data_IF_357893685972
#
_entry.id   IF_357893685972
#
_cell.length_a   1.000
_cell.length_b   1.000
_cell.length_c   1.000
_cell.angle_alpha   90.00
_cell.angle_beta   90.00
_cell.angle_gamma   90.00
#
_symmetry.space_group_name_H-M   'P 1'
#
loop_
_entity.id
_entity.type
_entity.pdbx_description
1 polymer ?
#
# COMPACT_ATOMS: atom_id res chain seq x y z
N UNK A 1 -6.23 27.94 60.46
CA UNK A 1 -6.02 28.00 59.19
C UNK A 1 -6.44 26.61 58.64
N UNK A 2 -6.71 27.65 56.79
CA UNK A 2 -7.34 26.24 56.21
C UNK A 2 -6.40 26.37 55.43
N UNK A 3 -5.89 24.81 55.10
CA UNK A 3 -4.69 24.83 54.25
C UNK A 3 -5.61 24.49 52.68
N UNK A 4 -5.58 25.20 51.94
CA UNK A 4 -6.13 25.19 50.70
C UNK A 4 -5.14 24.53 49.60
N UNK A 5 -5.63 22.84 49.30
CA UNK A 5 -4.21 22.02 48.15
C UNK A 5 -5.12 22.25 46.60
N UNK A 6 -4.08 23.20 46.03
CA UNK A 6 -4.71 22.99 44.30
C UNK A 6 -4.37 21.25 44.03
N UNK A 7 -5.59 21.01 43.24
CA UNK A 7 -5.39 19.69 43.00
C UNK A 7 -4.99 20.22 41.74
N UNK A 8 -4.06 19.99 41.10
CA UNK A 8 -3.34 19.98 39.53
C UNK A 8 -4.23 18.67 39.09
N UNK A 9 -5.03 19.41 38.00
CA UNK A 9 -5.77 18.02 37.35
C UNK A 9 -4.23 17.74 36.34
N UNK A 10 -3.91 16.71 35.74
CA UNK A 10 -2.77 16.83 34.91
C UNK A 10 -3.96 16.29 33.80
N UNK A 11 -4.19 16.53 32.69
CA UNK A 11 -4.56 16.39 31.36
C UNK A 11 -3.62 15.79 30.71
N UNK A 12 -3.59 14.24 30.38
CA UNK A 12 -2.93 13.65 29.62
C UNK A 12 -3.94 13.72 28.07
N UNK A 13 -2.88 14.59 27.33
CA UNK A 13 -3.34 14.69 25.88
C UNK A 13 -2.73 13.07 25.35
N UNK A 14 -3.94 12.37 25.11
CA UNK A 14 -3.36 11.64 24.09
C UNK A 14 -3.26 12.08 22.80
N UNK A 15 -2.19 11.56 22.03
CA UNK A 15 -2.12 12.28 21.07
C UNK A 15 -2.56 10.84 19.91
N UNK A 16 -3.67 10.60 19.56
CA UNK A 16 -3.42 9.46 18.84
C UNK A 16 -3.40 9.92 17.46
N UNK A 17 -2.13 9.10 17.13
CA UNK A 17 -1.24 9.07 15.48
C UNK A 17 -2.35 8.33 15.21
N UNK A 18 -2.88 8.97 14.19
CA UNK A 18 -3.84 8.40 12.98
C UNK A 18 -2.67 8.07 12.13
N UNK A 19 -2.75 6.55 11.70
CA UNK A 19 -1.89 6.23 10.93
C UNK A 19 -2.87 6.15 9.67
N UNK A 20 -1.76 6.80 8.54
CA UNK A 20 -1.88 6.98 7.92
C UNK A 20 -2.55 5.65 6.69
N UNK A 21 -3.74 5.40 6.38
CA UNK A 21 -3.91 4.21 5.12
C UNK A 21 -3.07 3.98 4.48
N UNK A 22 -2.04 5.21 3.80
CA UNK A 22 -1.01 5.03 2.43
C UNK A 22 0.07 3.74 3.23
N UNK A 23 0.32 4.35 4.77
CA UNK A 23 1.16 3.07 5.36
C UNK A 23 0.98 2.06 5.54
N UNK A 24 -0.41 2.15 5.48
CA UNK A 24 -1.09 0.07 5.68
C UNK A 24 -1.08 -0.46 4.28
N UNK A 25 -0.72 -0.15 3.32
CA UNK A 25 -0.66 -0.64 1.77
C UNK A 25 1.11 -1.07 1.24
N UNK A 26 1.88 -0.68 2.27
CA UNK A 26 3.18 -1.34 2.35
C UNK A 26 3.30 -2.95 2.31
N UNK A 27 4.03 -3.33 1.54
CA UNK A 27 4.08 -4.80 1.74
C UNK A 27 4.23 -5.89 -0.34
N UNK A 28 4.11 -6.67 0.22
CA UNK A 28 3.60 -7.66 -1.02
C UNK A 28 2.11 -7.73 -0.94
N UNK A 29 1.99 -8.09 -2.32
CA UNK A 29 0.48 -8.00 -2.90
C UNK A 29 0.47 -8.99 -4.51
N UNK A 30 -0.66 -10.27 -3.99
CA UNK A 30 -0.88 -10.69 -5.35
C UNK A 30 -2.10 -11.16 -5.36
N UNK A 31 -2.43 -11.35 -6.37
CA UNK A 31 -3.98 -12.15 -6.65
C UNK A 31 -4.75 -13.75 -6.15
N UNK A 32 -3.07 -14.18 -6.17
CA UNK A 32 -3.57 -15.59 -5.41
C UNK A 32 -2.92 -15.82 -4.09
N UNK A 33 -3.15 -15.34 -3.30
CA UNK A 33 -2.55 -15.86 -2.00
C UNK A 33 -1.54 -16.95 -1.37
N UNK A 34 -1.85 -17.79 -2.44
CA UNK A 34 -0.94 -19.40 -2.84
C UNK A 34 -0.03 -19.47 -3.46
N UNK A 35 0.01 -18.24 -4.13
CA UNK A 35 1.23 -17.98 -4.85
C UNK A 35 2.52 -17.42 -4.49
N UNK A 36 1.90 -16.39 -2.99
CA UNK A 36 3.16 -15.73 -2.93
C UNK A 36 4.39 -16.46 -2.22
N UNK A 37 4.77 -16.98 -2.74
CA UNK A 37 6.39 -18.32 -2.08
C UNK A 37 6.51 -18.63 -3.25
N UNK A 38 6.32 -18.54 -4.45
CA UNK A 38 6.16 -18.43 -6.14
C UNK A 38 6.59 -16.90 -6.73
N UNK A 39 5.97 -15.74 -6.07
CA UNK A 39 6.12 -14.65 -6.35
C UNK A 39 6.90 -14.06 -6.45
N UNK A 40 7.17 -13.98 -4.62
CA UNK A 40 8.09 -13.01 -3.72
C UNK A 40 9.77 -13.93 -3.52
N UNK A 41 10.33 -13.09 -3.04
CA UNK A 41 11.49 -13.41 -2.22
C UNK A 41 12.00 -12.33 -1.18
N UNK A 42 13.06 -12.20 -0.19
CA UNK A 42 13.80 -11.18 0.11
C UNK A 42 15.32 -11.75 -0.56
N UNK A 43 15.75 -10.63 -0.45
CA UNK A 43 16.74 -10.60 -0.52
C UNK A 43 17.46 -8.89 -0.36
N UNK A 44 18.62 -9.39 0.51
CA UNK A 44 19.50 -8.57 2.01
C UNK A 44 18.03 -8.02 2.74
N UNK A 45 17.30 -8.16 3.12
CA UNK A 45 15.82 -7.93 3.85
C UNK A 45 14.76 -7.12 3.31
N UNK A 46 15.32 -7.06 1.82
CA UNK A 46 14.20 -6.75 1.38
C UNK A 46 12.88 -6.98 0.41
N UNK A 47 11.73 -6.76 -0.04
CA UNK A 47 11.23 -7.42 -0.74
C UNK A 47 11.40 -7.75 -2.11
N UNK A 48 11.47 -8.24 -2.94
CA UNK A 48 11.74 -8.41 -4.35
C UNK A 48 11.02 -9.59 -5.05
N UNK A 49 10.71 -9.56 -6.25
CA UNK A 49 10.56 -10.78 -7.31
C UNK A 49 11.26 -11.25 -7.64
N UNK A 50 10.97 -13.17 -7.58
CA UNK A 50 11.46 -13.94 -8.17
C UNK A 50 11.75 -14.18 -9.76
N UNK A 51 12.42 -14.72 -9.93
CA UNK A 51 12.91 -14.72 -11.76
C UNK A 51 11.56 -14.87 -12.42
N UNK A 52 10.88 -15.91 -11.88
CA UNK A 52 9.69 -16.28 -12.69
C UNK A 52 8.35 -15.80 -12.10
N UNK A 53 8.46 -15.15 -11.52
CA UNK A 53 7.27 -13.97 -10.86
C UNK A 53 5.91 -13.93 -11.67
N UNK A 54 5.77 -13.85 -13.01
CA UNK A 54 5.08 -13.54 -13.49
C UNK A 54 4.45 -14.27 -14.21
N UNK A 55 5.10 -16.06 -14.20
CA UNK A 55 4.25 -17.21 -14.91
C UNK A 55 3.52 -17.20 -13.53
N UNK A 56 3.27 -16.68 -12.33
CA UNK A 56 3.15 -17.57 -11.06
C UNK A 56 1.75 -16.08 -10.72
N UNK A 57 0.83 -15.39 -11.31
CA UNK A 57 -0.08 -14.50 -11.26
C UNK A 57 1.10 -12.96 -10.93
N UNK A 58 1.81 -12.96 -10.76
CA UNK A 58 2.37 -11.56 -10.74
C UNK A 58 2.24 -10.81 -9.32
N UNK A 59 2.13 -9.69 -9.41
CA UNK A 59 1.86 -8.89 -7.95
C UNK A 59 2.15 -7.42 -8.34
N UNK A 60 2.16 -7.13 -6.61
CA UNK A 60 3.03 -5.28 -6.30
C UNK A 60 3.59 -5.24 -5.26
N UNK A 61 4.58 -4.75 -5.22
CA UNK A 61 5.56 -4.68 -4.22
C UNK A 61 5.38 -2.89 -3.50
N UNK A 62 4.87 -2.90 -2.31
CA UNK A 62 4.62 -1.24 -2.27
C UNK A 62 5.68 -0.98 -1.26
N UNK A 63 6.44 0.24 -1.26
CA UNK A 63 7.58 0.75 -0.69
C UNK A 63 7.40 2.10 -0.24
N UNK A 64 6.78 2.61 0.75
CA UNK A 64 6.84 4.11 0.47
C UNK A 64 5.67 4.81 -0.70
N UNK A 65 6.74 5.45 -1.28
CA UNK A 65 6.32 6.23 -2.72
C UNK A 65 6.69 5.43 -4.23
N UNK A 66 7.03 3.93 -3.77
CA UNK A 66 7.81 2.81 -4.51
C UNK A 66 6.43 2.02 -4.74
N UNK A 67 5.66 1.77 -6.25
CA UNK A 67 4.74 0.59 -6.18
C UNK A 67 5.91 -0.14 -7.37
N UNK A 68 6.22 -1.64 -7.54
CA UNK A 68 6.67 -1.93 -7.75
C UNK A 68 6.08 -3.37 -8.46
N UNK A 69 5.16 -3.12 -9.87
CA UNK A 69 4.56 -4.41 -10.82
C UNK A 69 6.32 -5.47 -11.31
N UNK A 70 4.85 -6.59 -12.02
CA UNK A 70 5.84 -7.29 -12.72
C UNK A 70 6.89 -7.10 -13.67
N UNK A 71 6.10 -5.89 -14.42
CA UNK A 71 5.94 -5.27 -15.65
C UNK A 71 6.21 -4.14 -15.91
N UNK A 72 5.92 -2.94 -14.36
CA UNK A 72 5.97 -1.93 -14.17
C UNK A 72 6.62 -1.03 -13.12
N UNK A 73 7.41 0.03 -13.26
CA UNK A 73 7.14 0.54 -11.87
C UNK A 73 6.78 2.14 -11.59
N UNK A 74 6.55 2.42 -10.46
CA UNK A 74 5.48 3.44 -10.37
C UNK A 74 5.92 4.11 -9.18
N UNK A 75 6.20 5.65 -8.87
CA UNK A 75 6.55 6.39 -8.10
C UNK A 75 5.17 7.25 -7.94
N UNK A 76 4.48 7.17 -6.48
CA UNK A 76 3.32 8.16 -6.23
C UNK A 76 3.80 9.77 -6.21
N UNK A 77 3.15 10.31 -6.91
CA UNK A 77 2.67 11.59 -6.92
C UNK A 77 1.83 12.60 -5.83
N UNK A 78 0.84 11.97 -6.02
CA UNK A 78 0.18 12.34 -4.48
C UNK A 78 -0.79 11.16 -4.50
N UNK A 79 -1.24 11.51 -2.69
CA UNK A 79 -2.22 10.58 -2.31
C UNK A 79 -3.10 11.08 -2.08
N UNK A 80 -4.76 10.79 -2.10
CA UNK A 80 -5.68 11.53 -1.72
C UNK A 80 -6.45 10.55 -0.73
N UNK A 81 -6.10 10.51 0.98
CA UNK A 81 -6.89 9.34 1.58
C UNK A 81 -8.25 9.77 2.14
N UNK A 82 -9.47 8.85 2.00
CA UNK A 82 -10.89 8.75 1.85
C UNK A 82 -11.08 7.82 2.74
N UNK A 83 -10.67 7.87 4.19
CA UNK A 83 -10.99 6.73 4.83
C UNK A 83 -10.65 5.36 4.30
N UNK A 84 -11.64 4.32 3.85
CA UNK A 84 -11.38 2.92 3.06
C UNK A 84 -10.85 3.13 1.91
N UNK A 85 -11.36 4.12 1.09
CA UNK A 85 -10.35 4.29 -0.13
C UNK A 85 -9.70 5.67 -0.26
N UNK A 86 -8.45 5.00 -1.16
CA UNK A 86 -6.95 5.67 -1.40
C UNK A 86 -7.28 6.24 -2.59
N UNK A 87 -7.22 7.18 -3.27
CA UNK A 87 -6.81 7.82 -4.30
C UNK A 87 -5.32 7.95 -4.83
N UNK A 88 -4.85 7.34 -5.78
CA UNK A 88 -3.19 7.30 -5.55
C UNK A 88 -3.19 8.14 -7.53
N UNK A 89 -2.67 9.22 -7.39
CA UNK A 89 -1.50 9.46 -8.57
C UNK A 89 -0.57 9.37 -8.45
N UNK A 90 0.39 7.97 -9.84
CA UNK A 90 1.61 7.51 -9.63
C UNK A 90 1.88 7.56 -11.02
N UNK A 91 3.67 8.12 -11.31
CA UNK A 91 3.95 8.35 -12.66
C UNK A 91 4.58 6.68 -12.73
N UNK A 92 4.03 6.33 -13.83
CA UNK A 92 4.52 4.67 -14.05
C UNK A 92 5.51 4.34 -15.49
N UNK A 93 6.32 3.96 -15.17
CA UNK A 93 6.95 3.28 -16.02
C UNK A 93 7.24 1.76 -16.52
N UNK A 94 7.14 1.28 -17.81
CA UNK A 94 6.99 0.49 -18.17
C UNK A 94 8.50 -0.18 -18.48
N UNK A 95 9.98 0.57 -18.82
CA UNK A 95 10.70 0.61 -19.31
C UNK A 95 10.84 1.11 -20.67
N UNK A 96 9.70 1.86 -21.30
CA UNK A 96 9.98 2.33 -22.60
C UNK A 96 9.15 3.70 -22.76
N UNK A 97 8.37 3.39 -21.79
CA UNK A 97 6.73 4.77 -22.32
C UNK A 97 6.84 5.51 -20.39
N UNK A 98 7.11 6.38 -20.23
CA UNK A 98 6.16 6.52 -18.87
C UNK A 98 5.49 7.62 -19.17
N UNK A 99 3.92 7.49 -18.12
CA UNK A 99 2.98 7.88 -17.73
C UNK A 99 2.42 7.98 -16.73
N UNK A 100 1.16 9.03 -16.59
CA UNK A 100 1.18 9.32 -15.57
C UNK A 100 -0.19 8.43 -15.33
N UNK A 101 -1.13 7.80 -13.79
CA UNK A 101 -1.62 7.22 -13.98
C UNK A 101 -2.84 7.26 -12.19
N UNK A 102 -3.76 7.35 -12.66
CA UNK A 102 -4.69 7.50 -11.53
C UNK A 102 -5.60 6.33 -11.43
N UNK A 103 -5.41 5.91 -9.80
CA UNK A 103 -6.05 4.69 -9.37
C UNK A 103 -6.90 4.42 -7.91
N UNK A 104 -7.55 3.82 -7.87
CA UNK A 104 -8.64 4.15 -6.17
C UNK A 104 -8.11 3.02 -5.71
N UNK A 105 -7.85 2.45 -4.57
CA UNK A 105 -7.50 1.21 -3.47
C UNK A 105 -8.29 1.65 -2.36
N UNK A 106 -9.06 0.53 -2.63
CA UNK A 106 -10.23 0.07 -1.50
C UNK A 106 -9.52 -1.00 -0.55
N UNK A 107 -9.21 -0.40 0.63
CA UNK A 107 -8.58 -1.58 1.62
C UNK A 107 -10.23 -2.28 2.37
N UNK A 108 -10.01 -3.70 2.24
CA UNK A 108 -10.75 -4.64 3.10
C UNK A 108 -10.17 -5.28 4.19
N UNK A 109 -10.13 -4.70 5.05
CA UNK A 109 -9.30 -5.46 6.37
C UNK A 109 -7.65 -5.51 6.67
N UNK A 110 -6.77 -6.29 7.00
CA UNK A 110 -5.36 -6.03 7.60
C UNK A 110 -4.72 -5.89 5.82
N UNK A 111 -5.54 -7.63 4.70
CA UNK A 111 -4.81 -8.32 4.07
C UNK A 111 -5.14 -8.24 2.77
N UNK A 112 -6.32 -7.57 2.23
CA UNK A 112 -7.03 -7.11 1.11
C UNK A 112 -7.07 -5.70 0.56
N UNK A 113 -6.73 -5.66 -0.84
CA UNK A 113 -7.22 -4.64 -1.22
C UNK A 113 -7.58 -5.08 -2.74
N UNK A 114 -8.55 -3.67 -2.87
CA UNK A 114 -9.12 -3.81 -4.53
C UNK A 114 -8.83 -2.56 -4.95
N UNK A 115 -7.65 -2.62 -6.20
CA UNK A 115 -7.41 -1.52 -7.11
C UNK A 115 -8.54 -1.47 -8.35
N UNK A 116 -8.82 -0.08 -8.35
CA UNK A 116 -9.26 -0.03 -9.86
C UNK A 116 -8.94 1.13 -10.67
N UNK A 117 -9.02 1.16 -11.91
CA UNK A 117 -8.71 2.35 -12.78
C UNK A 117 -9.73 2.18 -14.17
N UNK A 118 -10.32 3.92 -14.00
CA UNK A 118 -11.25 3.72 -14.90
C UNK A 118 -11.21 4.17 -16.38
N UNK A 119 -9.83 4.50 -16.54
CA UNK A 119 -9.15 4.83 -17.82
C UNK A 119 -7.43 4.60 -18.11
N UNK A 120 -7.07 4.46 -19.45
CA UNK A 120 -7.87 4.30 -20.29
C UNK A 120 -8.93 3.34 -20.58
N UNK A 121 -9.22 1.87 -19.75
CA UNK A 121 -9.72 0.92 -19.96
C UNK A 121 -10.27 0.50 -18.28
N UNK A 122 -11.58 0.45 -18.02
CA UNK A 122 -11.94 0.17 -16.84
C UNK A 122 -11.40 -1.30 -16.06
N UNK A 123 -10.78 -1.23 -14.74
CA UNK A 123 -10.20 -2.49 -14.46
C UNK A 123 -10.13 -2.77 -13.19
N UNK A 124 -10.11 -3.53 -12.50
CA UNK A 124 -10.67 -3.70 -11.40
C UNK A 124 -9.90 -5.17 -10.61
N UNK A 125 -8.58 -5.30 -9.80
CA UNK A 125 -8.24 -6.02 -9.35
C UNK A 125 -8.43 -6.43 -7.70
N UNK A 126 -8.76 -7.77 -7.32
CA UNK A 126 -8.09 -7.96 -6.01
C UNK A 126 -7.02 -8.71 -5.62
N UNK A 127 -6.71 -7.97 -4.62
CA UNK A 127 -4.87 -8.66 -4.22
C UNK A 127 -4.93 -8.96 -2.57
N UNK A 128 -4.37 -9.74 -2.38
CA UNK A 128 -4.02 -10.70 -0.97
C UNK A 128 -2.78 -9.92 -0.84
N UNK A 129 -2.63 -9.52 0.63
CA UNK A 129 -1.29 -9.57 0.96
C UNK A 129 -0.57 -10.68 1.39
N UNK A 130 0.56 -10.89 1.21
CA UNK A 130 1.51 -12.08 1.48
C UNK A 130 2.78 -11.62 2.87
N UNK A 131 2.24 -12.50 3.45
CA UNK A 131 3.34 -12.38 5.01
C UNK A 131 4.84 -13.31 4.90
N UNK A 132 5.57 -12.39 4.75
CA UNK A 132 7.28 -12.79 4.25
C UNK A 132 8.26 -12.30 4.99
#
# INVERSE_FOLDING_TARGET
>A
MKTFHPLVLLVLLVTQSASTQAAELNGAWTVDGSACGQVFTKENNRLAFKQDADLHAGGLIVQGKKITGTFQKCTVKSLHDDGSNVRVIASCSDGVTVSDVAFDVKISGENRMTLSSKEPVPVEMSYVRCSM
#
